data_IF_420892185982
#
_entry.id   IF_420892185982
#
_cell.length_a   1.000
_cell.length_b   1.000
_cell.length_c   1.000
_cell.angle_alpha   90.00
_cell.angle_beta   90.00
_cell.angle_gamma   90.00
#
_symmetry.space_group_name_H-M   'P 1'
#
loop_
_entity.id
_entity.type
_entity.pdbx_description
1 polymer ?
#
# COMPACT_ATOMS: atom_id res chain seq x y z
N UNK A 1 -4.04 18.14 -24.66
CA UNK A 1 -4.70 19.04 -23.29
C UNK A 1 -6.08 18.64 -22.37
N UNK A 2 -6.85 18.09 -23.44
CA UNK A 2 -8.46 17.65 -23.19
C UNK A 2 -7.90 16.09 -22.03
N UNK A 3 -7.38 15.46 -22.46
CA UNK A 3 -7.05 13.94 -21.61
C UNK A 3 -6.40 14.21 -20.20
N UNK A 4 -6.12 15.52 -19.80
CA UNK A 4 -5.63 16.07 -18.58
C UNK A 4 -6.95 16.19 -17.44
N UNK A 5 -7.72 16.67 -18.32
CA UNK A 5 -8.63 17.47 -18.11
C UNK A 5 -10.22 16.27 -17.46
N UNK A 6 -10.09 15.07 -17.69
CA UNK A 6 -10.68 14.23 -17.64
C UNK A 6 -10.42 13.21 -16.27
N UNK A 7 -9.05 13.26 -16.64
CA UNK A 7 -8.67 12.26 -15.43
C UNK A 7 -8.20 13.47 -13.87
N UNK A 8 -8.14 14.96 -13.98
CA UNK A 8 -8.28 15.28 -12.81
C UNK A 8 -9.85 15.12 -12.03
N UNK A 9 -11.14 15.26 -13.01
CA UNK A 9 -12.48 15.21 -12.46
C UNK A 9 -12.71 13.97 -12.15
N UNK A 10 -12.43 13.06 -12.58
CA UNK A 10 -11.94 11.34 -12.06
C UNK A 10 -11.59 11.25 -11.02
N UNK A 11 -10.44 11.64 -10.67
CA UNK A 11 -9.64 12.14 -9.09
C UNK A 11 -10.36 12.99 -8.34
N UNK A 12 -10.80 13.79 -8.52
CA UNK A 12 -11.67 15.01 -7.42
C UNK A 12 -12.46 13.81 -7.33
N UNK A 13 -13.50 13.36 -7.85
CA UNK A 13 -14.79 12.95 -7.54
C UNK A 13 -14.35 10.91 -7.08
N UNK A 14 -13.33 10.58 -7.26
CA UNK A 14 -12.78 9.32 -6.24
C UNK A 14 -12.42 9.64 -4.70
N UNK A 15 -11.62 10.72 -5.02
CA UNK A 15 -11.21 11.07 -3.00
C UNK A 15 -12.53 11.72 -2.33
N UNK A 16 -13.30 12.85 -3.38
CA UNK A 16 -14.67 12.99 -2.73
C UNK A 16 -15.14 11.75 -2.36
N UNK A 17 -15.72 10.99 -3.17
CA UNK A 17 -16.56 9.46 -2.65
C UNK A 17 -15.84 8.90 -1.38
N UNK A 18 -14.59 8.22 -2.27
CA UNK A 18 -13.85 7.73 -0.76
C UNK A 18 -13.92 8.34 0.82
N UNK A 19 -13.74 9.83 0.95
CA UNK A 19 -13.55 10.65 1.73
C UNK A 19 -14.91 10.81 2.85
N UNK A 20 -16.24 10.48 1.81
CA UNK A 20 -17.62 10.59 1.72
C UNK A 20 -18.16 9.06 2.51
N UNK A 21 -17.49 8.05 2.02
CA UNK A 21 -17.93 6.92 2.21
C UNK A 21 -17.03 6.70 3.72
N UNK A 22 -15.95 7.28 3.67
CA UNK A 22 -15.24 6.83 4.86
C UNK A 22 -15.71 7.14 6.06
N UNK A 23 -16.15 8.73 5.71
CA UNK A 23 -17.08 9.46 7.29
C UNK A 23 -18.68 8.92 7.58
N UNK A 24 -19.36 8.35 6.50
CA UNK A 24 -20.35 7.75 6.96
C UNK A 24 -20.54 6.00 7.63
N UNK A 25 -19.13 5.62 7.10
CA UNK A 25 -18.60 4.47 7.91
C UNK A 25 -18.01 4.65 9.51
N UNK A 26 -17.83 5.60 9.63
CA UNK A 26 -17.34 5.82 10.69
C UNK A 26 -18.47 6.38 11.54
N UNK A 27 -19.55 7.21 11.14
CA UNK A 27 -20.77 7.89 11.88
C UNK A 27 -21.39 6.53 11.92
N UNK A 28 -21.64 5.46 11.43
CA UNK A 28 -22.37 4.11 11.85
C UNK A 28 -21.06 3.14 12.73
N UNK A 29 -20.35 3.63 13.58
CA UNK A 29 -19.51 2.88 14.32
C UNK A 29 -19.03 1.61 13.37
N UNK A 30 -18.61 1.42 12.20
CA UNK A 30 -17.66 0.44 11.56
C UNK A 30 -16.60 0.51 11.37
N UNK A 31 -15.57 0.02 11.93
CA UNK A 31 -14.13 0.49 10.80
C UNK A 31 -14.51 -0.33 9.85
N UNK A 32 -13.70 0.00 8.88
CA UNK A 32 -14.11 -0.57 7.55
C UNK A 32 -13.05 0.23 6.61
N UNK A 33 -12.06 0.01 6.08
CA UNK A 33 -10.57 1.14 5.26
C UNK A 33 -11.05 0.56 4.21
N UNK A 34 -11.60 -0.77 3.71
CA UNK A 34 -11.40 -1.49 2.32
C UNK A 34 -12.65 -1.05 1.25
N UNK A 35 -13.82 -0.79 1.63
CA UNK A 35 -15.10 0.05 1.33
C UNK A 35 -15.07 1.10 0.48
N UNK A 36 -14.28 2.10 1.24
CA UNK A 36 -13.98 3.76 0.93
C UNK A 36 -13.24 3.44 -0.63
N UNK A 37 -12.30 2.31 -0.63
CA UNK A 37 -11.41 2.60 -1.73
C UNK A 37 -11.60 1.81 -2.93
N UNK A 38 -12.66 0.51 -2.86
CA UNK A 38 -13.26 0.28 -4.07
C UNK A 38 -14.07 1.10 -4.66
N UNK A 39 -14.72 1.66 -3.80
CA UNK A 39 -15.84 2.71 -4.62
C UNK A 39 -14.38 3.36 -5.18
N UNK A 40 -13.79 4.38 -4.67
CA UNK A 40 -12.70 5.34 -5.13
C UNK A 40 -12.16 4.45 -6.64
N UNK A 41 -11.72 3.23 -6.78
CA UNK A 41 -10.94 2.44 -7.61
C UNK A 41 -11.63 2.43 -8.65
N UNK A 42 -13.38 2.06 -8.48
CA UNK A 42 -14.56 1.88 -9.36
C UNK A 42 -14.25 3.52 -10.47
N UNK A 43 -14.22 4.28 -9.46
CA UNK A 43 -14.33 5.57 -10.47
C UNK A 43 -13.12 5.85 -10.94
N UNK A 44 -12.16 5.37 -10.87
CA UNK A 44 -10.53 5.76 -11.47
C UNK A 44 -9.75 4.97 -10.87
N UNK A 45 -9.82 3.94 -12.13
CA UNK A 45 -8.73 2.25 -11.31
C UNK A 45 -7.28 2.61 -11.27
N UNK A 46 -6.86 4.03 -11.31
CA UNK A 46 -5.24 4.05 -11.64
C UNK A 46 -5.03 5.53 -10.84
N UNK A 47 -6.02 5.47 -9.50
CA UNK A 47 -6.15 6.61 -8.63
C UNK A 47 -5.09 6.57 -7.75
N UNK A 48 -4.54 5.09 -6.86
CA UNK A 48 -3.24 4.75 -6.60
C UNK A 48 -2.28 5.44 -6.98
N UNK A 49 -1.70 5.16 -8.27
CA UNK A 49 -0.83 5.72 -8.62
C UNK A 49 -0.70 7.18 -9.01
N UNK A 50 -1.95 7.95 -9.22
CA UNK A 50 -2.05 9.30 -9.26
C UNK A 50 -1.81 9.95 -7.73
N UNK A 51 -1.84 9.21 -6.66
CA UNK A 51 -1.91 9.77 -5.35
C UNK A 51 -0.39 9.47 -4.64
N UNK A 52 -0.05 8.42 -5.68
CA UNK A 52 1.12 7.84 -4.54
C UNK A 52 2.46 8.65 -5.93
N UNK A 53 2.32 9.28 -6.38
CA UNK A 53 3.42 9.70 -7.76
C UNK A 53 4.36 10.41 -6.87
N UNK A 54 4.43 11.57 -6.20
CA UNK A 54 5.40 12.58 -5.09
C UNK A 54 5.10 12.41 -3.97
N UNK A 55 5.44 10.98 -3.95
CA UNK A 55 5.29 10.35 -1.98
C UNK A 55 6.16 9.80 -2.29
N UNK A 56 7.62 9.50 -1.37
CA UNK A 56 8.40 8.26 -1.16
C UNK A 56 7.80 7.90 -0.04
N UNK A 57 7.63 6.35 -1.19
CA UNK A 57 6.90 5.02 -0.48
C UNK A 57 7.88 4.26 -0.26
N UNK A 58 7.68 3.44 1.11
CA UNK A 58 8.19 2.01 1.70
C UNK A 58 7.02 0.97 1.49
N UNK A 59 7.32 0.03 1.59
CA UNK A 59 6.53 -1.15 1.39
C UNK A 59 7.09 -2.46 2.66
N UNK A 60 6.21 -2.35 3.19
CA UNK A 60 6.63 -3.98 3.55
C UNK A 60 5.68 -5.11 3.61
N UNK A 61 6.58 -6.55 2.97
CA UNK A 61 5.03 -7.06 2.97
C UNK A 61 6.35 -8.20 3.61
N UNK A 62 5.81 -9.29 3.80
CA UNK A 62 5.96 -11.00 4.18
C UNK A 62 4.74 -11.52 5.02
N UNK A 63 4.96 -12.56 5.54
CA UNK A 63 4.15 -13.70 6.34
C UNK A 63 3.83 -12.71 7.79
N UNK A 64 5.08 -13.00 8.97
CA UNK A 64 4.90 -12.47 9.62
C UNK A 64 5.81 -11.56 9.98
N UNK A 65 5.77 -10.49 11.11
CA UNK A 65 6.60 -9.19 11.69
C UNK A 65 6.42 -8.14 10.94
N UNK A 66 5.43 -7.99 9.86
CA UNK A 66 5.09 -6.87 8.91
C UNK A 66 4.93 -5.40 9.78
N UNK A 67 3.80 -5.25 10.65
CA UNK A 67 3.45 -4.57 11.63
C UNK A 67 4.33 -4.17 12.82
N UNK A 68 5.19 -5.13 13.35
CA UNK A 68 6.44 -4.85 14.22
C UNK A 68 7.20 -3.80 13.32
N UNK A 69 7.73 -4.32 11.85
CA UNK A 69 8.40 -4.05 11.97
C UNK A 69 8.53 -2.14 11.14
N UNK A 70 6.96 -2.54 10.40
CA UNK A 70 6.32 -1.06 9.68
C UNK A 70 6.34 -0.01 11.35
N UNK A 71 6.39 -0.37 12.92
CA UNK A 71 6.21 0.49 13.79
C UNK A 71 7.57 0.80 14.00
N UNK A 72 9.08 -0.11 13.82
CA UNK A 72 10.05 0.63 13.89
C UNK A 72 10.20 1.51 13.04
N UNK A 73 10.51 1.31 11.97
CA UNK A 73 10.45 2.57 10.56
C UNK A 73 9.34 3.63 10.81
N UNK A 74 8.34 3.65 11.53
CA UNK A 74 7.16 4.72 11.91
C UNK A 74 8.02 5.20 12.97
N UNK A 75 8.84 4.91 14.17
CA UNK A 75 9.35 5.79 15.20
C UNK A 75 10.45 6.24 14.99
N UNK A 76 11.26 5.63 14.25
CA UNK A 76 12.46 6.29 13.01
C UNK A 76 12.05 7.57 12.45
N UNK A 77 10.96 7.16 11.61
CA UNK A 77 10.75 8.46 10.77
C UNK A 77 10.27 9.98 11.79
N UNK A 78 9.22 9.31 12.88
CA UNK A 78 8.73 9.96 13.69
C UNK A 78 10.44 10.82 14.64
N UNK A 79 11.15 9.90 15.32
CA UNK A 79 12.59 10.85 15.50
C UNK A 79 13.31 11.77 14.99
N UNK A 80 13.30 11.04 13.22
CA UNK A 80 13.84 11.63 12.49
C UNK A 80 13.36 13.18 12.00
N UNK A 81 11.67 13.50 12.54
CA UNK A 81 10.65 14.50 12.39
C UNK A 81 10.70 14.12 10.92
N UNK A 82 10.47 13.26 10.23
CA UNK A 82 9.81 13.08 8.75
C UNK A 82 8.19 13.06 8.79
N UNK A 83 7.66 13.97 7.75
CA UNK A 83 6.28 13.89 7.42
C UNK A 83 5.96 12.77 7.06
N UNK A 84 4.93 11.96 7.61
CA UNK A 84 4.55 10.25 6.63
C UNK A 84 3.27 10.35 6.86
N UNK A 85 2.27 9.20 6.99
CA UNK A 85 1.54 8.49 6.99
C UNK A 85 1.87 6.77 6.40
N UNK A 86 0.89 6.32 8.00
CA UNK A 86 1.12 4.63 7.39
C UNK A 86 -0.67 3.80 7.16
N UNK A 87 -0.71 3.09 5.99
CA UNK A 87 -1.73 2.28 6.58
C UNK A 87 -1.90 1.76 7.80
N UNK A 88 -3.31 1.48 8.32
CA UNK A 88 -3.69 0.78 9.74
C UNK A 88 -3.70 -0.98 9.36
N UNK A 89 -3.42 -1.31 10.58
CA UNK A 89 -3.92 -3.12 10.24
C UNK A 89 -4.90 -3.47 9.67
N UNK A 90 -4.95 -4.32 9.14
CA UNK A 90 -5.98 -4.66 7.89
C UNK A 90 -6.59 -3.66 6.96
N UNK A 91 -5.57 -2.49 6.83
CA UNK A 91 -6.08 -1.92 5.19
C UNK A 91 -4.77 -2.08 4.46
N UNK A 92 -4.26 -3.42 4.52
CA UNK A 92 -3.17 -4.23 3.27
C UNK A 92 -3.81 -4.60 2.47
N UNK A 93 -4.59 -4.50 1.88
CA UNK A 93 -5.00 -4.71 0.03
C UNK A 93 -4.74 -3.43 -0.31
N UNK A 94 -5.21 -3.50 -1.68
CA UNK A 94 -4.91 -2.53 -2.83
C UNK A 94 -5.65 -1.72 -2.64
N UNK A 95 -7.47 -1.53 -2.17
CA UNK A 95 -8.55 -0.83 -1.49
C UNK A 95 -8.06 -0.03 -0.66
N UNK A 96 -7.75 -0.77 0.21
CA UNK A 96 -7.58 -0.25 1.75
C UNK A 96 -5.92 0.87 1.69
N UNK A 97 -5.53 0.77 0.37
CA UNK A 97 -4.11 1.08 0.58
C UNK A 97 -4.61 2.63 -0.22
N UNK A 98 -5.27 2.45 -1.22
CA UNK A 98 -6.17 3.53 -1.70
C UNK A 98 -6.14 4.63 -1.52
N UNK A 99 -7.56 4.18 -0.07
CA UNK A 99 -8.13 5.08 0.69
C UNK A 99 -7.53 5.37 1.45
N UNK A 100 -6.17 5.16 2.21
CA UNK A 100 -5.55 5.63 2.73
C UNK A 100 -4.69 6.80 2.38
N UNK A 101 -4.24 6.87 1.10
CA UNK A 101 -3.90 7.47 0.53
C UNK A 101 -4.46 8.91 -0.33
N UNK A 102 -6.23 8.42 -0.29
CA UNK A 102 -7.27 9.70 -0.81
C UNK A 102 -7.39 10.12 0.38
N UNK A 103 -7.25 9.47 1.50
CA UNK A 103 -7.81 10.27 3.06
C UNK A 103 -6.86 11.64 3.49
N UNK A 104 -5.24 11.09 3.21
CA UNK A 104 -4.49 11.73 3.06
C UNK A 104 -4.23 12.52 2.10
N UNK A 105 -4.70 12.84 1.39
CA UNK A 105 -4.52 13.43 -0.22
C UNK A 105 -5.61 14.92 0.02
N UNK A 106 -5.22 16.32 -0.92
CA UNK A 106 -6.04 17.40 -0.90
C UNK A 106 -7.35 16.76 -1.89
N UNK A 107 -8.32 17.33 -2.00
CA UNK A 107 -9.14 16.89 -3.23
C UNK A 107 -8.53 16.90 -4.67
N UNK A 108 -7.59 17.52 -4.79
CA UNK A 108 -7.17 17.50 -6.73
C UNK A 108 -6.20 16.75 -6.65
N UNK A 109 -5.85 15.54 -5.25
CA UNK A 109 -5.35 14.47 -5.34
C UNK A 109 -3.54 14.79 -4.49
N UNK A 110 -3.20 15.59 -4.20
CA UNK A 110 -1.89 15.93 -3.93
C UNK A 110 -1.87 15.45 -2.33
N UNK A 111 -1.14 14.55 -2.30
CA UNK A 111 -0.79 14.43 -0.80
C UNK A 111 -0.25 15.54 -0.06
N UNK A 112 -0.80 14.89 1.26
CA UNK A 112 -0.10 16.07 2.28
C UNK A 112 1.21 15.70 3.34
N UNK A 113 1.70 14.72 2.90
CA UNK A 113 2.77 13.83 3.24
C UNK A 113 3.40 13.54 2.51
N UNK A 114 5.23 13.87 2.86
CA UNK A 114 5.95 13.54 1.68
C UNK A 114 6.85 12.29 1.89
N UNK A 115 6.18 11.76 3.04
CA UNK A 115 6.56 9.88 2.87
C UNK A 115 5.21 9.00 3.05
N UNK A 116 4.89 8.41 2.53
CA UNK A 116 4.51 6.70 3.00
C UNK A 116 5.20 5.25 3.79
N UNK A 117 4.47 4.80 4.58
CA UNK A 117 4.71 3.34 5.06
C UNK A 117 3.74 2.62 4.83
N UNK A 118 3.39 1.58 3.75
CA UNK A 118 3.05 0.48 3.28
C UNK A 118 2.70 -1.09 3.78
N UNK A 119 2.24 -1.23 4.61
CA UNK A 119 2.13 -2.67 4.97
C UNK A 119 1.29 -3.38 4.04
N UNK A 120 1.73 -4.24 4.01
CA UNK A 120 0.94 -5.11 2.48
C UNK A 120 1.06 -6.45 2.76
N UNK A 121 -0.08 -7.16 2.51
CA UNK A 121 -0.36 -8.54 2.34
C UNK A 121 0.76 -9.27 0.99
N UNK A 122 0.88 -9.86 0.66
CA UNK A 122 1.70 -10.57 0.03
C UNK A 122 0.73 -10.62 -1.41
N UNK A 123 0.16 -11.06 -1.13
CA UNK A 123 -0.71 -10.94 -3.05
C UNK A 123 -0.97 -9.47 -3.33
N UNK A 124 -1.39 -8.42 -2.27
CA UNK A 124 -1.78 -7.19 -2.32
C UNK A 124 -0.59 -6.46 -2.80
N UNK A 125 0.60 -7.02 -2.48
CA UNK A 125 1.96 -6.25 -3.01
C UNK A 125 1.95 -6.13 -4.64
N UNK A 126 1.91 -7.35 -4.88
CA UNK A 126 2.18 -7.89 -6.61
C UNK A 126 0.52 -6.66 -7.00
N UNK A 127 -0.21 -6.68 -6.47
CA UNK A 127 -0.98 -5.28 -7.37
C UNK A 127 -0.85 -3.50 -7.21
N UNK A 128 -0.72 -3.30 -5.79
CA UNK A 128 0.10 -2.25 -5.34
C UNK A 128 1.07 -1.48 -6.00
N UNK A 129 2.41 -2.62 -5.98
CA UNK A 129 3.50 -2.34 -7.07
C UNK A 129 3.64 -1.96 -8.40
N UNK A 130 2.33 -2.42 -9.18
CA UNK A 130 1.84 -1.62 -10.49
C UNK A 130 1.72 -0.26 -10.46
N UNK A 131 1.45 0.67 -8.86
CA UNK A 131 0.51 1.86 -9.42
C UNK A 131 2.08 2.64 -8.17
N UNK A 132 2.68 2.55 -7.30
CA UNK A 132 3.29 2.68 -6.34
C UNK A 132 4.40 2.16 -6.67
N UNK A 133 5.51 3.47 -7.32
CA UNK A 133 6.77 3.79 -7.41
C UNK A 133 7.51 3.66 -6.00
N UNK A 134 8.13 2.69 -5.27
CA UNK A 134 8.56 2.04 -4.15
C UNK A 134 9.91 2.75 -3.90
N UNK A 135 10.61 3.32 -3.12
CA UNK A 135 11.80 3.56 -3.01
C UNK A 135 12.84 2.38 -2.06
N UNK A 136 11.76 1.82 -1.55
CA UNK A 136 12.43 0.53 -0.62
C UNK A 136 11.18 -0.42 -0.42
N UNK A 137 11.38 -1.60 -0.63
CA UNK A 137 11.04 -2.52 -0.43
C UNK A 137 11.46 -3.50 0.97
N UNK A 138 10.57 -3.90 1.74
CA UNK A 138 11.10 -4.90 3.14
C UNK A 138 10.55 -5.89 2.99
N UNK A 139 11.01 -6.99 2.98
CA UNK A 139 10.31 -8.72 3.07
C UNK A 139 11.05 -8.88 4.06
N UNK A 140 10.14 -8.97 5.00
CA UNK A 140 10.34 -10.00 6.50
C UNK A 140 10.81 -11.36 6.78
N UNK A 141 9.89 -12.34 5.87
CA UNK A 141 9.88 -13.46 5.91
C UNK A 141 8.94 -14.11 5.27
N UNK A 142 8.77 -15.70 5.00
CA UNK A 142 7.51 -16.00 4.19
C UNK A 142 7.91 -17.35 4.64
N UNK A 143 7.30 -17.79 5.59
CA UNK A 143 6.77 -19.13 5.86
C UNK A 143 5.68 -19.89 5.46
N UNK A 144 5.62 -21.09 5.67
CA UNK A 144 4.76 -22.00 5.59
C UNK A 144 3.60 -21.25 6.85
N UNK A 145 2.15 -21.32 6.36
CA UNK A 145 0.90 -21.13 7.72
C UNK A 145 0.58 -22.60 7.58
N UNK A 146 0.38 -23.21 8.97
CA UNK A 146 0.29 -24.42 9.39
C UNK A 146 -1.17 -25.28 8.64
N UNK A 147 -1.65 -24.37 8.04
CA UNK A 147 -2.74 -25.03 7.31
C UNK A 147 -2.77 -24.86 6.02
N UNK A 148 -1.99 -25.01 5.36
CA UNK A 148 -1.32 -24.54 3.70
C UNK A 148 -1.06 -26.47 3.26
N UNK A 149 -2.22 -26.73 2.35
CA UNK A 149 -2.19 -27.40 0.78
C UNK A 149 -0.74 -27.20 0.57
N UNK A 150 -0.29 -27.71 -0.45
CA UNK A 150 1.25 -27.76 -1.13
C UNK A 150 0.83 -26.91 -2.28
N UNK A 151 1.51 -25.93 -2.44
CA UNK A 151 1.38 -24.81 -3.46
C UNK A 151 1.38 -23.39 -3.08
N UNK A 152 0.95 -23.21 -1.59
CA UNK A 152 0.49 -21.31 -1.46
C UNK A 152 1.72 -20.88 -1.04
N UNK A 153 3.29 -21.64 -0.90
CA UNK A 153 4.69 -21.19 -0.47
C UNK A 153 4.87 -20.59 -2.09
N UNK A 154 4.54 -21.60 -2.69
CA UNK A 154 5.36 -20.82 -4.51
C UNK A 154 5.18 -20.05 -4.64
N UNK A 155 3.16 -19.70 -4.60
CA UNK A 155 2.38 -18.83 -4.96
C UNK A 155 2.47 -17.67 -4.16
N UNK A 156 3.09 -17.23 -2.80
CA UNK A 156 3.26 -16.17 -2.11
C UNK A 156 4.47 -16.08 -2.78
N UNK A 157 5.68 -16.28 -2.76
CA UNK A 157 7.11 -16.25 -3.02
C UNK A 157 6.91 -15.56 -4.64
N UNK A 158 5.97 -16.21 -5.36
CA UNK A 158 5.67 -15.86 -6.98
C UNK A 158 5.14 -14.09 -7.09
N UNK A 159 4.27 -14.00 -6.19
CA UNK A 159 3.67 -12.53 -6.11
C UNK A 159 4.59 -12.01 -5.50
N UNK A 160 5.75 -11.97 -4.53
CA UNK A 160 6.26 -11.26 -3.62
C UNK A 160 7.27 -10.73 -5.01
N UNK A 161 7.97 -12.05 -6.03
CA UNK A 161 8.54 -11.81 -6.56
C UNK A 161 8.20 -10.83 -7.58
N UNK A 162 7.10 -11.08 -8.92
CA UNK A 162 6.54 -9.74 -9.63
C UNK A 162 6.17 -8.67 -8.78
N UNK A 163 6.07 -8.28 -7.36
CA UNK A 163 6.18 -7.51 -6.62
C UNK A 163 7.06 -6.51 -6.96
N UNK A 164 8.26 -7.30 -6.84
CA UNK A 164 9.77 -6.90 -6.73
C UNK A 164 10.12 -6.62 -8.39
N UNK A 165 10.03 -7.43 -8.64
CA UNK A 165 10.04 -6.68 -10.27
C UNK A 165 9.30 -5.54 -10.97
N UNK A 166 8.34 -5.09 -10.46
CA UNK A 166 7.39 -3.87 -10.69
C UNK A 166 7.88 -2.85 -9.92
N UNK A 167 9.08 -2.67 -8.81
CA UNK A 167 9.37 -2.27 -8.03
C UNK A 167 10.86 -2.03 -8.78
N UNK A 168 11.30 -1.87 -9.75
CA UNK A 168 12.08 -1.74 -10.48
C UNK A 168 13.46 -0.58 -9.57
N UNK A 169 13.33 0.33 -9.65
CA UNK A 169 13.71 1.80 -8.75
C UNK A 169 14.05 1.16 -6.82
N UNK A 170 13.05 0.39 -6.65
CA UNK A 170 13.45 -0.02 -4.99
C UNK A 170 14.62 -0.39 -4.80
N UNK A 171 15.17 -0.01 -2.92
CA UNK A 171 15.89 -0.71 -2.57
C UNK A 171 15.17 -2.22 -2.04
N UNK A 172 15.78 -3.12 -2.04
CA UNK A 172 15.28 -4.67 -1.52
C UNK A 172 16.10 -4.73 -0.37
N UNK A 173 15.47 -4.36 1.04
CA UNK A 173 15.75 -5.09 2.36
C UNK A 173 15.01 -6.29 2.52
N UNK A 174 15.88 -7.68 2.25
CA UNK A 174 15.63 -9.69 2.59
C UNK A 174 15.95 -9.52 4.14
N UNK A 175 15.44 -10.98 4.49
CA UNK A 175 15.84 -11.65 5.28
C UNK A 175 16.85 -12.13 5.57
N UNK A 176 17.95 -12.45 5.06
CA UNK A 176 19.35 -13.22 4.70
C UNK A 176 18.84 -14.57 5.54
N UNK A 177 18.54 -14.52 6.63
CA UNK A 177 18.32 -15.92 7.68
C UNK A 177 17.45 -16.83 7.32
N UNK A 178 16.35 -15.98 6.49
CA UNK A 178 15.63 -16.76 5.89
C UNK A 178 15.67 -17.05 3.97
N UNK A 179 15.67 -18.65 4.07
CA UNK A 179 16.29 -19.36 2.84
C UNK A 179 15.43 -18.81 2.06
N UNK A 180 13.65 -18.36 1.60
CA UNK A 180 12.84 -18.45 0.87
C UNK A 180 12.88 -16.78 0.50
N UNK A 181 13.41 -16.26 1.55
CA UNK A 181 13.78 -14.57 1.01
C UNK A 181 15.38 -14.15 0.58
N UNK A 182 16.26 -14.65 0.39
CA UNK A 182 17.44 -14.82 0.08
C UNK A 182 17.40 -15.55 -1.28
N UNK A 183 16.05 -16.01 -1.80
CA UNK A 183 16.10 -16.51 -2.94
C UNK A 183 15.45 -16.11 -4.11
N UNK A 184 14.97 -14.64 -3.26
CA UNK A 184 14.04 -13.14 -4.07
C UNK A 184 14.91 -12.59 -4.73
#
# INVERSE_FOLDING_TARGET
>A
MWYNCGMKIKVFLAVLACKCCRSLIRLLGRGGTDFPGRVALKICPNLLGYLAKDVTTVIVTGTNGKTTTSRMIEQSWTDAGISFFANKSGANLLSGVTAEFAVHSTMTGKCRYTHALIESDEAAFKAISKFVDAKAVVVTNVFRDQLDRYGEVTHTLDNIRIGIENSKHATLCVNADDSLCASL
#
